data_IF_970106223138
#
_entry.id   IF_970106223138
#
_cell.length_a   1.000
_cell.length_b   1.000
_cell.length_c   1.000
_cell.angle_alpha   90.00
_cell.angle_beta   90.00
_cell.angle_gamma   90.00
#
_symmetry.space_group_name_H-M   'P 1'
#
loop_
_entity.id
_entity.type
_entity.pdbx_description
1 polymer ?
#
# COMPACT_ATOMS: atom_id res chain seq x y z
N UNK A 1 -14.68 26.84 10.14
CA UNK A 1 -15.57 25.38 9.00
C UNK A 1 -14.13 24.34 9.19
N UNK A 2 -14.30 23.75 10.32
CA UNK A 2 -12.91 22.60 10.21
C UNK A 2 -13.17 21.73 8.44
N UNK A 3 -12.39 21.58 8.08
CA UNK A 3 -12.15 20.50 6.63
C UNK A 3 -11.60 19.44 6.95
N UNK A 4 -12.42 18.43 6.39
CA UNK A 4 -12.33 17.24 6.79
C UNK A 4 -11.71 16.78 5.34
N UNK A 5 -10.59 16.28 5.60
CA UNK A 5 -9.04 15.68 4.53
C UNK A 5 -9.44 14.20 4.52
N UNK A 6 -10.01 13.69 3.67
CA UNK A 6 -10.21 12.25 3.38
C UNK A 6 -8.43 11.55 2.36
N UNK A 7 -7.92 10.87 3.31
CA UNK A 7 -7.07 10.86 2.56
C UNK A 7 -7.11 8.83 2.91
N UNK A 8 -6.57 8.09 1.61
CA UNK A 8 -6.01 6.59 1.33
C UNK A 8 -4.77 6.51 1.54
N UNK A 9 -4.27 5.58 2.38
CA UNK A 9 -2.77 5.16 2.72
C UNK A 9 -2.94 3.28 2.60
N UNK A 10 -2.15 2.59 1.77
CA UNK A 10 -1.93 0.95 1.43
C UNK A 10 -0.62 0.57 2.03
N UNK A 11 -0.08 -0.14 2.51
CA UNK A 11 0.81 -0.87 3.20
C UNK A 11 0.58 -2.27 1.96
N UNK A 12 2.07 -2.06 1.57
CA UNK A 12 2.21 -3.40 0.99
C UNK A 12 3.33 -4.35 1.81
N UNK A 13 3.15 -5.59 1.88
CA UNK A 13 3.65 -6.68 2.37
C UNK A 13 4.37 -7.57 1.23
N UNK A 14 5.84 -7.39 1.33
CA UNK A 14 6.37 -8.24 0.35
C UNK A 14 6.91 -9.54 1.31
N UNK A 15 7.20 -10.56 0.72
CA UNK A 15 8.03 -11.60 1.99
C UNK A 15 9.00 -12.73 0.31
N UNK A 16 10.26 -13.07 0.02
CA UNK A 16 11.14 -13.82 0.01
C UNK A 16 10.97 -15.14 0.14
N UNK A 17 9.99 -15.87 -1.37
CA UNK A 17 10.37 -17.34 -0.49
C UNK A 17 11.75 -18.04 -0.44
N UNK A 18 12.57 -17.79 -0.67
CA UNK A 18 14.27 -18.16 -0.68
C UNK A 18 14.59 -18.03 1.16
N UNK A 19 13.90 -16.85 1.68
CA UNK A 19 14.35 -16.37 3.05
C UNK A 19 13.28 -15.93 3.67
N UNK A 20 13.18 -17.09 4.38
CA UNK A 20 11.50 -17.07 5.45
C UNK A 20 11.17 -16.23 6.48
N UNK A 21 12.30 -15.45 6.83
CA UNK A 21 12.29 -14.51 7.74
C UNK A 21 12.58 -12.97 7.08
N UNK A 22 12.83 -12.83 5.97
CA UNK A 22 12.68 -11.72 5.34
C UNK A 22 11.11 -11.53 4.62
N UNK A 23 11.16 -9.65 5.29
CA UNK A 23 9.59 -8.94 5.15
C UNK A 23 10.16 -7.86 4.90
N UNK A 24 9.22 -7.38 4.13
CA UNK A 24 9.61 -5.98 3.43
C UNK A 24 7.98 -5.30 3.39
N UNK A 25 8.15 -4.00 4.43
CA UNK A 25 6.40 -3.24 4.26
C UNK A 25 6.71 -2.07 3.32
N UNK A 26 5.86 -1.71 2.47
CA UNK A 26 6.05 -0.10 2.27
C UNK A 26 4.70 0.32 1.93
N UNK A 27 5.06 1.51 2.66
CA UNK A 27 3.93 2.51 2.98
C UNK A 27 3.56 3.20 1.39
N UNK A 28 2.46 3.47 1.03
CA UNK A 28 1.87 4.34 0.16
C UNK A 28 0.92 5.44 0.72
N UNK A 29 1.39 6.99 1.02
CA UNK A 29 0.52 7.73 1.38
C UNK A 29 -0.31 8.68 -0.17
N UNK A 30 -1.78 9.00 0.59
CA UNK A 30 -2.10 9.70 -1.12
C UNK A 30 -2.43 9.19 -1.69
N UNK A 31 -3.03 8.17 -1.36
CA UNK A 31 -4.05 6.99 -2.78
C UNK A 31 -5.22 7.59 -3.06
N UNK A 32 -5.44 7.80 -3.95
CA UNK A 32 -6.87 8.70 -4.42
C UNK A 32 -7.68 7.42 -4.23
N UNK A 33 -8.82 8.48 -3.46
CA UNK A 33 -9.64 7.99 -2.82
C UNK A 33 -11.32 7.12 -3.71
N UNK A 34 -10.75 6.80 -4.97
CA UNK A 34 -11.54 6.49 -6.05
C UNK A 34 -10.25 5.44 -6.83
N UNK A 35 -9.44 5.17 -6.40
CA UNK A 35 -8.41 4.15 -6.75
C UNK A 35 -9.21 2.66 -6.60
N UNK A 36 -9.29 2.15 -7.66
CA UNK A 36 -9.84 0.52 -7.59
C UNK A 36 -8.94 -0.73 -7.06
N UNK A 37 -9.20 -1.29 -6.49
CA UNK A 37 -9.08 -2.58 -6.08
C UNK A 37 -7.64 -3.06 -7.10
N UNK A 38 -7.93 -3.51 -8.25
CA UNK A 38 -7.09 -3.63 -9.29
C UNK A 38 -5.94 -2.51 -9.73
N UNK A 39 -5.80 -1.08 -9.57
CA UNK A 39 -5.01 -0.08 -9.50
C UNK A 39 -3.98 -0.26 -8.42
N UNK A 40 -4.92 -0.75 -6.91
CA UNK A 40 -3.68 -0.62 -6.06
C UNK A 40 -2.95 -1.97 -6.24
N UNK A 41 -3.64 -2.80 -6.82
CA UNK A 41 -2.93 -4.47 -6.62
C UNK A 41 -1.81 -4.06 -7.60
N UNK A 42 -1.63 -3.61 -8.85
CA UNK A 42 -0.96 -3.81 -9.99
C UNK A 42 0.26 -2.49 -9.46
N UNK A 43 0.15 -1.61 -8.89
CA UNK A 43 1.25 -0.45 -7.96
C UNK A 43 1.90 -1.69 -6.90
N UNK A 44 1.13 -2.86 -6.17
CA UNK A 44 2.13 -3.57 -5.33
C UNK A 44 2.71 -4.85 -6.02
N UNK A 45 2.89 -4.92 -7.42
CA UNK A 45 3.08 -6.17 -8.13
C UNK A 45 3.91 -4.89 -8.70
N UNK A 46 4.00 -3.83 -9.13
CA UNK A 46 5.11 -2.79 -10.00
C UNK A 46 6.31 -3.03 -8.64
N UNK A 47 6.00 -2.81 -7.46
CA UNK A 47 7.34 -2.42 -6.58
C UNK A 47 7.76 -3.90 -6.16
N UNK A 48 6.85 -5.09 -6.03
CA UNK A 48 7.84 -6.31 -6.44
C UNK A 48 8.72 -6.76 -7.96
N UNK A 49 8.46 -6.76 -9.09
CA UNK A 49 9.42 -6.05 -9.91
C UNK A 49 10.67 -5.25 -9.66
N UNK A 50 10.90 -4.25 -8.87
CA UNK A 50 11.61 -3.86 -8.47
C UNK A 50 12.85 -4.05 -7.85
N UNK A 51 12.31 -5.43 -7.25
CA UNK A 51 13.41 -6.39 -6.24
C UNK A 51 13.01 -7.81 -6.57
N UNK A 52 14.29 -8.00 -7.30
CA UNK A 52 13.70 -9.66 -7.88
C UNK A 52 13.92 -10.45 -6.63
N UNK A 53 12.80 -11.33 -6.66
CA UNK A 53 12.61 -13.02 -5.80
C UNK A 53 11.63 -11.94 -4.40
N UNK A 54 11.07 -10.94 -4.29
CA UNK A 54 10.38 -10.44 -3.63
C UNK A 54 8.87 -10.74 -3.82
N UNK A 55 7.80 -11.14 -3.03
CA UNK A 55 6.56 -11.36 -3.60
C UNK A 55 5.64 -11.02 -2.84
N UNK A 56 4.53 -10.33 -3.34
CA UNK A 56 3.42 -9.23 -2.80
C UNK A 56 2.90 -10.72 -2.08
N UNK A 57 2.48 -10.62 -0.92
CA UNK A 57 1.69 -11.70 0.29
C UNK A 57 0.58 -10.64 0.37
N UNK A 58 0.42 -9.14 0.75
CA UNK A 58 -0.58 -8.97 1.16
C UNK A 58 -0.56 -7.19 0.58
N UNK A 59 -2.06 -6.85 0.81
CA UNK A 59 -2.10 -5.28 0.32
C UNK A 59 -3.24 -4.94 1.22
N UNK A 60 -2.92 -3.55 2.45
CA UNK A 60 -3.87 -3.40 3.50
C UNK A 60 -4.33 -1.94 3.03
N UNK A 61 -5.62 -1.68 2.62
CA UNK A 61 -6.25 -0.22 2.20
C UNK A 61 -6.28 0.21 3.76
N UNK A 62 -6.60 1.41 3.85
CA UNK A 62 -6.95 2.46 5.25
C UNK A 62 -7.27 3.61 4.71
N UNK A 63 -8.00 3.99 5.04
CA UNK A 63 -8.86 5.25 4.57
C UNK A 63 -8.73 5.93 6.20
N UNK A 64 -8.85 6.85 6.05
CA UNK A 64 -8.33 7.60 7.19
C UNK A 64 -9.42 9.52 6.87
N UNK A 65 -9.80 9.63 7.90
CA UNK A 65 -10.66 10.77 8.05
C UNK A 65 -10.31 11.40 8.79
N UNK A 66 -9.10 13.10 8.34
CA UNK A 66 -8.35 13.76 8.99
C UNK A 66 -9.38 15.14 9.04
N UNK A 67 -10.02 15.49 10.54
CA UNK A 67 -10.27 16.85 10.80
C UNK A 67 -9.03 18.19 11.05
N UNK A 68 -9.37 18.58 10.07
CA UNK A 68 -8.57 20.24 10.32
C UNK A 68 -9.35 21.41 10.56
N UNK A 69 -9.01 21.60 11.97
CA UNK A 69 -9.12 22.77 12.88
C UNK A 69 -9.23 23.85 12.36
#
# INVERSE_FOLDING_TARGET
MSRTLEAQIVTYTFANPADPEYKVTRRLNNIDTKATDQQILTIGQAFATLVPGDILIEAVLTQQSAIVK
#
